data_IF_454173047801
#
_entry.id   IF_454173047801
#
_cell.length_a   1.000
_cell.length_b   1.000
_cell.length_c   1.000
_cell.angle_alpha   90.00
_cell.angle_beta   90.00
_cell.angle_gamma   90.00
#
_symmetry.space_group_name_H-M   'P 1'
#
loop_
_entity.id
_entity.type
_entity.pdbx_description
1 polymer ?
#
# COMPACT_ATOMS: atom_id res chain seq x y z
N UNK A 1 56.67 -20.63 4.88
CA UNK A 1 55.97 -21.01 6.02
C UNK A 1 54.86 -22.00 5.85
N UNK A 2 55.59 -23.18 6.46
CA UNK A 2 53.86 -24.49 5.93
C UNK A 2 53.48 -24.40 7.05
N UNK A 3 52.04 -24.25 6.60
CA UNK A 3 50.91 -24.38 7.26
C UNK A 3 50.94 -26.04 7.77
N UNK A 4 50.84 -26.24 9.43
CA UNK A 4 50.49 -27.30 9.36
C UNK A 4 49.05 -28.39 8.75
N UNK A 5 49.52 -29.45 8.37
CA UNK A 5 48.23 -29.87 7.43
C UNK A 5 47.06 -30.54 8.51
N UNK A 6 47.63 -30.50 9.84
CA UNK A 6 46.47 -31.18 10.86
C UNK A 6 45.89 -30.01 11.44
N UNK A 7 46.78 -28.78 11.16
CA UNK A 7 45.21 -27.72 12.03
C UNK A 7 44.84 -26.99 10.48
N UNK A 8 45.24 -27.11 9.31
CA UNK A 8 44.60 -26.89 8.28
C UNK A 8 43.88 -27.66 8.71
N UNK A 9 42.92 -28.92 8.64
CA UNK A 9 41.76 -30.05 8.24
C UNK A 9 41.19 -29.65 9.58
N UNK A 10 41.70 -29.13 10.57
CA UNK A 10 41.34 -29.02 11.90
C UNK A 10 40.22 -27.65 11.88
N UNK A 11 40.41 -27.35 11.51
CA UNK A 11 40.04 -25.51 11.08
C UNK A 11 39.04 -25.57 10.05
N UNK A 12 39.29 -26.69 8.66
CA UNK A 12 38.25 -27.06 7.75
C UNK A 12 37.21 -27.62 7.91
N UNK A 13 37.60 -28.78 8.97
CA UNK A 13 36.55 -29.74 10.17
C UNK A 13 35.44 -28.91 10.61
N UNK A 14 36.01 -27.39 11.34
CA UNK A 14 35.01 -26.60 12.46
C UNK A 14 33.93 -25.65 11.33
N UNK A 15 34.50 -25.23 10.08
CA UNK A 15 33.72 -24.72 9.45
C UNK A 15 33.03 -25.75 8.15
N UNK A 16 33.36 -26.58 8.00
CA UNK A 16 32.41 -27.67 7.64
C UNK A 16 30.88 -27.64 8.97
N UNK A 17 31.08 -27.72 10.00
CA UNK A 17 30.08 -28.15 11.02
C UNK A 17 29.61 -26.79 10.99
N UNK A 18 30.38 -25.62 11.32
CA UNK A 18 29.72 -24.55 11.28
C UNK A 18 28.98 -23.74 10.29
N UNK A 19 29.38 -23.75 8.67
CA UNK A 19 28.65 -22.91 7.55
C UNK A 19 27.51 -23.42 7.60
N UNK A 20 27.08 -24.81 7.40
CA UNK A 20 25.48 -24.78 7.40
C UNK A 20 24.64 -24.51 8.50
N UNK A 21 25.19 -24.38 9.72
CA UNK A 21 24.36 -23.38 11.07
C UNK A 21 24.09 -22.23 10.69
N UNK A 22 25.23 -21.33 10.23
CA UNK A 22 25.26 -19.98 9.60
C UNK A 22 24.24 -19.87 8.52
N UNK A 23 24.58 -20.50 7.61
CA UNK A 23 23.29 -20.86 6.25
C UNK A 23 21.79 -21.00 6.66
N UNK A 24 21.75 -21.46 7.40
CA UNK A 24 20.62 -22.17 8.05
C UNK A 24 19.81 -21.05 8.59
N UNK A 25 20.41 -20.04 9.42
CA UNK A 25 20.15 -18.77 10.21
C UNK A 25 19.81 -17.94 9.24
N UNK A 26 20.63 -17.44 8.21
CA UNK A 26 20.52 -16.53 7.33
C UNK A 26 19.26 -17.19 6.51
N UNK A 27 19.07 -18.12 5.78
CA UNK A 27 18.41 -18.26 5.23
C UNK A 27 17.13 -18.48 5.60
N UNK A 28 17.10 -18.83 7.07
CA UNK A 28 15.60 -18.32 7.94
C UNK A 28 15.08 -16.77 7.69
N UNK A 29 16.44 -16.09 8.51
CA UNK A 29 16.00 -14.41 8.41
C UNK A 29 15.94 -13.98 6.87
N UNK A 30 16.59 -14.46 6.02
CA UNK A 30 15.77 -14.43 4.35
C UNK A 30 14.46 -14.41 4.59
N UNK A 31 13.80 -15.72 4.85
CA UNK A 31 12.47 -16.09 4.40
C UNK A 31 11.87 -15.60 5.52
N UNK A 32 11.75 -14.95 6.19
CA UNK A 32 10.42 -14.57 6.88
C UNK A 32 10.80 -12.56 6.70
N UNK A 33 11.98 -12.18 5.83
CA UNK A 33 11.78 -11.02 5.55
C UNK A 33 11.03 -11.02 4.27
N UNK A 34 11.34 -12.42 3.20
CA UNK A 34 10.44 -12.25 2.31
C UNK A 34 9.14 -12.42 2.51
N UNK A 35 8.95 -13.13 3.16
CA UNK A 35 7.09 -13.89 3.49
C UNK A 35 6.62 -12.45 4.20
N UNK A 36 7.53 -11.48 5.20
CA UNK A 36 6.78 -10.30 5.56
C UNK A 36 6.36 -9.16 4.50
N UNK A 37 7.26 -9.24 3.39
CA UNK A 37 7.02 -8.38 2.35
C UNK A 37 5.78 -8.58 1.60
N UNK A 38 5.43 -9.99 0.91
CA UNK A 38 5.07 -10.49 1.00
C UNK A 38 3.24 -10.44 1.20
N UNK A 39 3.47 -10.64 2.44
CA UNK A 39 2.69 -9.89 3.74
C UNK A 39 2.02 -8.40 3.10
N UNK A 40 3.25 -7.55 3.57
CA UNK A 40 2.78 -6.42 3.44
C UNK A 40 2.01 -5.83 2.04
N UNK A 41 2.94 -6.57 1.05
CA UNK A 41 2.07 -6.38 -0.46
C UNK A 41 0.87 -6.84 -0.71
N UNK A 42 0.16 -8.13 0.21
CA UNK A 42 -1.15 -8.01 -0.09
C UNK A 42 -2.08 -8.04 0.33
N UNK A 43 -1.70 -6.86 1.99
CA UNK A 43 -2.77 -6.23 2.68
C UNK A 43 -2.55 -4.94 2.06
N UNK A 44 -1.30 -4.03 1.72
CA UNK A 44 -1.66 -3.05 0.63
C UNK A 44 -3.12 -3.20 -0.52
N UNK A 45 -2.39 -4.17 -1.37
CA UNK A 45 -3.20 -4.69 -2.23
C UNK A 45 -4.72 -4.50 -2.25
N UNK A 46 -4.99 -5.31 -1.25
CA UNK A 46 -6.50 -5.52 -0.71
C UNK A 46 -7.10 -4.27 -0.63
N UNK A 47 -6.48 -3.13 0.34
CA UNK A 47 -6.77 -2.11 1.07
C UNK A 47 -7.06 -1.10 -0.50
N UNK A 48 -5.87 -1.18 -1.79
CA UNK A 48 -6.24 -0.50 -2.67
C UNK A 48 -7.75 -1.01 -3.28
N UNK A 49 -7.78 -2.11 -3.85
CA UNK A 49 -8.76 -2.89 -4.18
C UNK A 49 -10.29 -2.51 -3.62
N UNK A 50 -9.93 -2.33 -2.07
CA UNK A 50 -11.12 -1.95 -1.32
C UNK A 50 -11.51 -0.24 -1.81
N UNK A 51 -10.63 0.57 -1.63
CA UNK A 51 -10.27 1.56 -2.39
C UNK A 51 -11.56 2.13 -3.55
N UNK A 52 -10.47 1.37 -4.25
CA UNK A 52 -11.44 1.03 -5.79
C UNK A 52 -13.05 0.60 -5.51
N UNK A 53 -13.39 -0.01 -4.83
CA UNK A 53 -14.69 -0.66 -4.80
C UNK A 53 -15.40 0.53 -3.84
N UNK A 54 -15.30 1.45 -3.29
CA UNK A 54 -15.75 2.40 -2.06
C UNK A 54 -15.93 3.58 -2.97
N UNK A 55 -15.05 3.93 -4.00
CA UNK A 55 -15.92 5.18 -4.93
C UNK A 55 -16.89 4.88 -5.39
N UNK A 56 -17.51 4.30 -5.16
CA UNK A 56 -18.73 3.57 -5.81
C UNK A 56 -19.90 4.33 -5.05
N UNK A 57 -19.92 4.27 -3.89
CA UNK A 57 -20.46 4.86 -2.86
C UNK A 57 -19.73 6.55 -3.00
N UNK A 58 -18.79 7.04 -3.23
CA UNK A 58 -18.92 8.43 -3.13
C UNK A 58 -18.99 8.93 -4.89
N UNK A 59 -19.60 8.20 -5.90
CA UNK A 59 -20.52 8.30 -6.91
C UNK A 59 -22.16 8.50 -6.80
N UNK A 60 -22.09 7.42 -6.13
CA UNK A 60 -23.72 7.53 -5.39
C UNK A 60 -24.30 8.35 -4.64
N UNK A 61 -23.22 8.83 -3.94
CA UNK A 61 -23.47 10.20 -2.80
C UNK A 61 -23.68 11.43 -3.58
N UNK A 62 -22.25 11.91 -5.07
CA UNK A 62 -22.55 12.76 -6.00
C UNK A 62 -23.90 12.98 -6.61
N UNK A 63 -24.23 11.88 -7.31
CA UNK A 63 -25.86 11.54 -8.26
C UNK A 63 -26.78 11.73 -7.62
N UNK A 64 -26.98 11.19 -6.26
CA UNK A 64 -28.48 11.04 -5.62
C UNK A 64 -28.91 11.48 -4.72
N UNK A 65 -27.76 12.90 -4.52
CA UNK A 65 -28.68 13.54 -3.33
C UNK A 65 -29.53 14.33 -3.97
N UNK A 66 -30.79 14.13 -3.50
CA UNK A 66 -31.98 15.16 -4.08
C UNK A 66 -32.72 15.38 -2.38
N UNK A 67 -32.15 15.16 -1.00
CA UNK A 67 -33.06 15.80 -0.33
C UNK A 67 -31.99 15.47 1.58
N UNK A 68 -31.18 15.20 1.61
CA UNK A 68 -30.46 15.52 2.44
C UNK A 68 -28.81 15.49 2.29
N UNK A 69 -28.20 16.42 2.37
CA UNK A 69 -26.78 16.50 1.85
C UNK A 69 -25.48 16.15 2.92
N UNK A 70 -25.84 14.81 3.15
CA UNK A 70 -25.46 14.18 4.36
C UNK A 70 -23.72 14.23 3.76
N UNK A 71 -22.66 13.63 4.49
CA UNK A 71 -21.15 13.07 4.36
C UNK A 71 -21.86 11.70 3.51
N UNK A 72 -20.20 11.75 2.88
CA UNK A 72 -20.22 10.10 2.20
C UNK A 72 -20.08 9.29 3.14
N UNK A 73 -21.04 8.15 2.62
CA UNK A 73 -21.15 7.10 3.14
C UNK A 73 -19.75 6.56 4.76
N UNK A 74 -19.99 6.10 5.89
CA UNK A 74 -18.98 6.11 6.79
C UNK A 74 -17.83 4.74 6.53
N UNK A 75 -18.25 3.66 5.60
CA UNK A 75 -17.46 2.67 5.14
C UNK A 75 -16.54 3.44 4.08
N UNK A 76 -16.81 4.38 3.18
CA UNK A 76 -15.81 5.30 2.72
C UNK A 76 -14.71 5.82 3.48
N UNK A 77 -15.25 6.44 4.43
CA UNK A 77 -13.80 7.18 5.15
C UNK A 77 -13.30 5.76 5.54
N UNK A 78 -13.18 4.94 6.69
CA UNK A 78 -12.88 3.92 6.73
C UNK A 78 -11.93 3.63 5.56
N UNK A 79 -12.08 3.32 4.82
CA UNK A 79 -11.30 2.49 3.69
C UNK A 79 -10.17 3.50 3.08
N UNK A 80 -10.92 5.24 2.94
CA UNK A 80 -9.87 6.10 2.58
C UNK A 80 -8.79 6.33 3.76
N UNK A 81 -9.29 6.24 4.92
CA UNK A 81 -8.36 6.25 5.90
C UNK A 81 -6.78 5.37 5.45
N UNK A 82 -7.73 4.35 5.75
CA UNK A 82 -6.64 2.47 5.57
C UNK A 82 -5.60 3.02 4.35
N UNK A 83 -6.23 3.04 3.10
CA UNK A 83 -5.42 3.52 1.57
C UNK A 83 -4.02 4.80 2.26
N UNK A 84 -4.82 5.85 2.75
CA UNK A 84 -3.71 7.42 2.97
C UNK A 84 -2.67 6.34 3.87
N UNK A 85 -2.85 5.44 5.15
CA UNK A 85 -1.80 4.86 5.73
C UNK A 85 -0.77 4.28 5.14
N UNK A 86 -1.37 3.13 4.21
CA UNK A 86 -0.01 2.68 4.03
C UNK A 86 0.11 3.04 2.07
N UNK A 87 -0.37 3.85 1.97
CA UNK A 87 0.23 4.75 0.65
C UNK A 87 1.35 5.37 0.82
N UNK A 88 2.36 5.75 -0.38
CA UNK A 88 3.09 6.67 -0.33
C UNK A 88 2.68 8.30 -0.46
N UNK A 89 3.80 9.17 -0.74
CA UNK A 89 3.56 10.34 -0.44
C UNK A 89 2.74 11.05 -1.62
N UNK A 90 3.02 10.30 -2.72
CA UNK A 90 2.39 10.59 -4.37
C UNK A 90 0.88 10.47 -4.06
N UNK A 91 0.36 9.65 -3.91
CA UNK A 91 -0.91 8.97 -3.19
C UNK A 91 -2.12 9.62 -2.20
N UNK A 92 -1.00 9.85 -1.21
CA UNK A 92 -1.66 10.36 -0.15
C UNK A 92 -1.38 12.38 -0.66
N UNK A 93 -1.31 12.92 -1.23
CA UNK A 93 -1.28 14.08 -2.10
C UNK A 93 -2.31 14.19 -2.67
N UNK A 94 -2.87 12.92 -3.50
CA UNK A 94 -3.82 13.03 -4.43
C UNK A 94 -5.04 12.29 -3.54
N UNK A 95 -5.09 11.60 -2.52
CA UNK A 95 -5.97 11.68 -1.38
C UNK A 95 -6.28 13.02 -0.70
N UNK A 96 -5.56 13.84 -0.07
CA UNK A 96 -5.49 14.60 0.34
C UNK A 96 -6.59 16.07 -0.36
N UNK A 97 -6.43 15.91 -1.43
CA UNK A 97 -6.63 17.01 -2.56
C UNK A 97 -7.90 16.18 -3.30
N UNK A 98 -8.81 14.88 -2.86
CA UNK A 98 -9.96 14.33 -3.28
C UNK A 98 -10.93 14.55 -1.99
N UNK A 99 -10.13 14.51 -0.78
CA UNK A 99 -10.84 15.39 0.42
C UNK A 99 -11.23 16.71 0.79
N UNK A 100 -10.28 17.39 -0.07
CA UNK A 100 -10.44 18.77 -0.21
C UNK A 100 -11.79 19.02 -1.17
N UNK A 101 -12.06 18.03 -2.76
CA UNK A 101 -12.91 18.49 -3.24
C UNK A 101 -14.49 18.34 -2.47
N UNK A 102 -14.58 16.89 -2.02
CA UNK A 102 -15.50 16.28 -1.17
C UNK A 102 -15.61 17.23 -0.02
N UNK A 103 -15.20 17.77 0.60
CA UNK A 103 -15.51 18.84 1.61
C UNK A 103 -15.98 20.35 0.80
N UNK A 104 -15.01 20.96 -0.15
CA UNK A 104 -15.89 21.84 -0.76
C UNK A 104 -17.10 22.14 -1.13
N UNK A 105 -17.57 20.66 -2.16
CA UNK A 105 -18.87 20.16 -2.46
C UNK A 105 -19.40 20.45 -1.36
N UNK A 106 -18.93 19.87 0.30
CA UNK A 106 -20.34 19.96 0.77
C UNK A 106 -20.63 20.97 2.22
N UNK A 107 -19.55 22.18 1.51
CA UNK A 107 -19.91 22.81 2.33
C UNK A 107 -19.96 24.73 1.51
N UNK A 108 -20.25 24.26 0.10
CA UNK A 108 -20.91 25.21 -0.83
C UNK A 108 -21.68 24.86 -1.84
N UNK A 109 -22.62 25.20 -1.09
CA UNK A 109 -24.46 24.17 -1.84
C UNK A 109 -24.41 24.86 -3.44
N UNK A 110 -23.63 26.27 -3.49
CA UNK A 110 -23.59 26.71 -5.20
C UNK A 110 -22.93 26.25 -6.06
N UNK A 111 -22.06 25.37 -5.11
CA UNK A 111 -20.56 24.57 -6.64
C UNK A 111 -21.11 23.50 -7.02
N UNK A 112 -21.36 23.32 -8.49
CA UNK A 112 -21.94 22.12 -8.80
C UNK A 112 -20.54 21.74 -9.31
N UNK A 113 -20.17 20.07 -8.55
CA UNK A 113 -18.81 19.39 -8.98
C UNK A 113 -19.00 19.18 -10.39
N UNK A 114 -17.71 19.69 -11.01
CA UNK A 114 -17.23 19.24 -12.29
C UNK A 114 -16.98 18.00 -12.28
N UNK A 115 -17.83 16.94 -12.39
CA UNK A 115 -18.39 15.13 -12.82
C UNK A 115 -17.12 14.79 -13.04
N UNK A 116 -16.38 15.90 -14.22
CA UNK A 116 -15.23 14.95 -15.29
C UNK A 116 -14.27 15.03 -14.65
N UNK A 117 -13.60 16.31 -13.98
CA UNK A 117 -12.48 16.69 -13.17
C UNK A 117 -12.41 15.54 -11.84
N UNK A 118 -13.40 15.40 -11.05
CA UNK A 118 -13.61 14.36 -10.22
C UNK A 118 -13.37 12.39 -10.87
N UNK A 119 -13.79 12.27 -11.86
CA UNK A 119 -13.59 11.13 -11.97
C UNK A 119 -12.08 10.90 -12.67
N UNK A 120 -11.43 12.15 -13.27
CA UNK A 120 -10.25 12.35 -13.21
C UNK A 120 -9.59 12.01 -12.44
N UNK A 121 -9.74 12.59 -11.22
CA UNK A 121 -8.96 12.80 -10.25
C UNK A 121 -8.76 11.19 -9.70
N UNK A 122 -10.14 10.72 -9.55
CA UNK A 122 -10.00 9.41 -9.21
C UNK A 122 -9.73 8.05 -10.26
N UNK A 123 -9.41 8.77 -11.36
CA UNK A 123 -8.62 7.58 -11.99
C UNK A 123 -6.74 7.92 -11.86
N UNK A 124 -6.43 9.21 -11.64
CA UNK A 124 -5.29 9.46 -11.32
C UNK A 124 -4.92 8.76 -10.32
N UNK A 125 -5.80 8.40 -8.62
CA UNK A 125 -5.14 7.97 -7.55
C UNK A 125 -4.81 6.42 -8.29
N UNK A 126 -6.34 5.87 -8.59
CA UNK A 126 -6.49 4.27 -8.85
C UNK A 126 -4.94 3.95 -9.69
N UNK A 127 -4.31 5.21 -10.40
CA UNK A 127 -3.37 4.72 -11.95
C UNK A 127 -2.17 5.07 -10.53
N UNK A 128 -1.80 5.61 -9.57
CA UNK A 128 -0.46 6.16 -8.51
C UNK A 128 -0.86 4.79 -7.74
N UNK A 129 -1.92 4.83 -6.89
CA UNK A 129 -1.80 3.44 -6.49
C UNK A 129 -1.27 1.99 -7.15
N UNK A 130 -1.75 1.82 -8.48
CA UNK A 130 -1.17 0.27 -9.21
C UNK A 130 0.47 0.70 -9.35
N UNK A 131 0.93 2.19 -9.51
CA UNK A 131 2.50 2.41 -9.90
C UNK A 131 3.04 2.37 -8.33
N UNK A 132 2.28 2.42 -7.10
CA UNK A 132 2.99 2.11 -6.13
C UNK A 132 2.96 0.65 -5.77
N UNK A 133 1.82 0.20 -5.93
CA UNK A 133 2.04 -1.78 -5.95
C UNK A 133 3.27 -2.20 -6.30
N UNK A 134 3.64 -1.73 -7.93
CA UNK A 134 4.25 -2.11 -8.82
C UNK A 134 6.06 -1.83 -8.58
N UNK A 135 6.20 -0.71 -7.30
CA UNK A 135 7.11 -0.45 -7.15
C UNK A 135 7.13 -1.25 -5.43
N UNK A 136 6.88 -2.05 -5.27
CA UNK A 136 6.77 -2.67 -4.15
C UNK A 136 6.94 -4.06 -4.79
N UNK A 137 6.78 -4.29 -6.36
CA UNK A 137 6.86 -6.07 -6.80
C UNK A 137 8.03 -6.49 -6.46
N UNK A 138 8.20 -7.61 -6.17
CA UNK A 138 9.63 -8.68 -5.81
C UNK A 138 9.92 -8.63 -7.23
#
# INVERSE_FOLDING_TARGET
MDINPIILSSVVSIFALLVPVITSIVDRKTQLQLKNLDLFYKEKSDIYQRFCTSTKYLTYWIYNESDDRGLPNDKYYEIHRLAYLVSNDKVRSLLDLLTKEINLYHDDITLDINILEFNNLIDKIIKSMNEDLQNYRP
#
